data_IF_949866784915
#
_entry.id   IF_949866784915
#
_cell.length_a   1.000
_cell.length_b   1.000
_cell.length_c   1.000
_cell.angle_alpha   90.00
_cell.angle_beta   90.00
_cell.angle_gamma   90.00
#
_symmetry.space_group_name_H-M   'P 1'
#
loop_
_entity.id
_entity.type
_entity.pdbx_description
1 polymer ?
#
# COMPACT_ATOMS: atom_id res chain seq x y z
N UNK A 1 -20.14 8.13 -7.18
CA UNK A 1 -18.78 7.38 -7.18
C UNK A 1 -18.88 6.07 -8.54
N UNK A 2 -17.42 6.63 -9.28
CA UNK A 2 -17.80 5.79 -10.77
C UNK A 2 -17.63 4.31 -10.46
N UNK A 3 -18.57 3.10 -10.98
CA UNK A 3 -17.78 1.80 -11.06
C UNK A 3 -16.59 1.16 -10.27
N UNK A 4 -15.83 1.85 -11.72
CA UNK A 4 -14.26 1.67 -11.54
C UNK A 4 -13.41 1.81 -10.43
N UNK A 5 -14.06 3.15 -9.71
CA UNK A 5 -13.06 3.89 -8.74
C UNK A 5 -13.94 2.27 -7.55
N UNK A 6 -14.71 2.13 -7.40
CA UNK A 6 -15.13 0.99 -6.40
C UNK A 6 -14.74 -0.21 -6.30
N UNK A 7 -14.12 -0.21 -7.33
CA UNK A 7 -13.56 -2.06 -7.81
C UNK A 7 -12.25 -2.14 -7.13
N UNK A 8 -11.46 -0.80 -6.77
CA UNK A 8 -9.99 -1.05 -5.83
C UNK A 8 -10.49 -1.50 -4.64
N UNK A 9 -11.46 -1.23 -4.25
CA UNK A 9 -12.00 -1.76 -2.67
C UNK A 9 -12.66 -2.75 -2.15
N UNK A 10 -12.95 -3.36 -3.21
CA UNK A 10 -13.74 -4.65 -3.19
C UNK A 10 -13.13 -6.04 -3.93
N UNK A 11 -12.16 -5.69 -4.90
CA UNK A 11 -10.87 -6.80 -5.71
C UNK A 11 -10.11 -6.71 -5.03
N UNK A 12 -9.32 -7.73 -4.58
CA UNK A 12 -7.94 -8.08 -3.58
C UNK A 12 -6.94 -7.51 -5.05
N UNK A 13 -7.23 -8.15 -6.05
CA UNK A 13 -6.36 -8.00 -7.54
C UNK A 13 -6.22 -6.49 -7.83
N UNK A 14 -7.87 -5.78 -7.99
CA UNK A 14 -7.64 -4.64 -8.28
C UNK A 14 -6.79 -3.47 -7.32
N UNK A 15 -6.88 -4.23 -5.98
CA UNK A 15 -6.52 -3.08 -5.24
C UNK A 15 -4.79 -3.21 -5.33
N UNK A 16 -4.14 -4.57 -5.36
CA UNK A 16 -2.56 -4.39 -5.51
C UNK A 16 -2.32 -3.99 -6.72
N UNK A 17 -3.32 -3.76 -8.10
CA UNK A 17 -2.70 -2.89 -9.00
C UNK A 17 -2.56 -1.91 -8.69
N UNK A 18 -4.12 -1.18 -8.28
CA UNK A 18 -3.83 0.42 -7.63
C UNK A 18 -2.76 0.68 -7.03
N UNK A 19 -2.10 -0.31 -6.03
CA UNK A 19 -0.44 -0.30 -5.35
C UNK A 19 0.31 -0.08 -6.08
N UNK A 20 0.69 -1.28 -6.92
CA UNK A 20 1.72 -1.10 -7.42
C UNK A 20 2.07 -0.09 -8.83
N UNK A 21 0.80 0.35 -9.22
CA UNK A 21 0.91 2.00 -10.38
C UNK A 21 1.53 3.09 -9.67
N UNK A 22 1.41 2.95 -8.42
CA UNK A 22 2.11 3.96 -7.34
C UNK A 22 3.19 3.87 -7.14
N UNK A 23 3.63 2.75 -6.66
CA UNK A 23 4.57 2.99 -5.91
C UNK A 23 5.73 2.20 -7.54
N UNK A 24 5.32 1.61 -8.14
CA UNK A 24 6.14 0.95 -9.42
C UNK A 24 5.57 1.64 -10.52
N UNK A 25 5.56 2.87 -10.69
CA UNK A 25 5.18 3.37 -12.05
C UNK A 25 5.52 3.40 -13.55
N UNK A 26 6.71 2.98 -13.54
CA UNK A 26 7.85 2.24 -14.09
C UNK A 26 7.71 0.63 -14.32
N UNK A 27 7.34 0.21 -13.75
CA UNK A 27 7.20 -1.22 -13.43
C UNK A 27 7.61 -1.74 -12.12
N UNK A 28 7.61 -3.30 -12.09
CA UNK A 28 8.49 -3.58 -10.71
C UNK A 28 9.70 -3.84 -10.46
N UNK A 29 10.25 -3.42 -9.47
CA UNK A 29 11.61 -3.26 -9.17
C UNK A 29 11.90 -4.14 -7.95
N UNK A 30 13.10 -4.94 -7.44
CA UNK A 30 13.47 -5.54 -6.36
C UNK A 30 13.82 -4.41 -5.62
N UNK A 31 12.85 -4.41 -4.40
CA UNK A 31 13.31 -3.13 -2.54
C UNK A 31 14.54 -3.94 -2.54
N UNK A 32 15.12 -4.93 -2.75
CA UNK A 32 16.06 -5.40 -2.07
C UNK A 32 17.80 -5.14 -3.00
N UNK A 33 17.20 -5.07 -4.28
CA UNK A 33 18.73 -5.02 -4.78
C UNK A 33 18.40 -3.90 -5.70
N UNK A 34 17.19 -3.63 -6.54
CA UNK A 34 16.98 -2.75 -7.01
C UNK A 34 16.78 -2.90 -8.73
N UNK A 35 17.36 -4.76 -8.82
CA UNK A 35 16.88 -4.92 -10.44
C UNK A 35 15.56 -5.00 -10.63
N UNK A 36 15.58 -4.36 -12.06
CA UNK A 36 13.88 -4.41 -12.56
C UNK A 36 14.03 -6.16 -13.15
N UNK A 37 15.11 -6.76 -13.37
CA UNK A 37 14.72 -8.20 -13.63
C UNK A 37 14.00 -9.02 -12.55
N UNK A 38 12.96 -9.12 -12.52
CA UNK A 38 11.41 -9.30 -11.74
C UNK A 38 10.71 -10.52 -12.37
N UNK A 39 9.91 -11.60 -12.24
CA UNK A 39 9.06 -11.57 -12.96
C UNK A 39 8.04 -11.96 -11.40
N UNK A 40 6.53 -12.07 -11.82
CA UNK A 40 5.14 -12.13 -11.04
C UNK A 40 4.89 -14.14 -10.72
N UNK A 41 4.94 -14.33 -9.54
CA UNK A 41 4.91 -15.73 -9.23
C UNK A 41 3.15 -15.97 -9.11
N UNK A 42 3.32 -17.20 -9.82
CA UNK A 42 1.71 -17.55 -10.13
C UNK A 42 1.93 -19.48 -9.46
N UNK A 43 0.92 -19.45 -8.09
CA UNK A 43 0.50 -20.95 -8.27
C UNK A 43 -0.12 -20.96 -7.22
N UNK A 44 -0.24 -22.46 -6.52
CA UNK A 44 -1.57 -22.60 -5.48
C UNK A 44 -0.85 -22.44 -4.17
N UNK A 45 0.13 -22.14 -4.03
CA UNK A 45 0.69 -22.26 -2.70
C UNK A 45 0.92 -20.83 -2.49
N UNK A 46 1.61 -20.06 -3.78
CA UNK A 46 2.01 -18.65 -4.08
C UNK A 46 1.15 -17.42 -3.20
N UNK A 47 1.30 -16.18 -2.31
CA UNK A 47 0.63 -15.70 -2.22
C UNK A 47 -0.02 -14.57 -2.90
N UNK A 48 -0.68 -14.03 -3.10
CA UNK A 48 -1.46 -13.11 -4.24
C UNK A 48 -0.48 -11.65 -4.34
N UNK A 49 0.37 -11.44 -5.46
CA UNK A 49 0.85 -10.09 -5.33
C UNK A 49 2.86 -10.29 -5.11
N UNK A 50 3.16 -11.63 -5.41
CA UNK A 50 4.17 -11.81 -5.05
C UNK A 50 4.71 -12.07 -6.70
N UNK A 51 6.30 -11.30 -6.18
CA UNK A 51 7.01 -11.20 -7.18
C UNK A 51 8.54 -11.82 -6.73
N UNK A 52 9.33 -12.14 -7.82
CA UNK A 52 10.87 -13.04 -7.38
C UNK A 52 11.71 -12.45 -8.52
N UNK A 53 12.96 -11.37 -7.89
CA UNK A 53 13.81 -11.02 -8.38
C UNK A 53 14.90 -12.58 -8.89
N UNK A 54 15.34 -12.11 -10.02
CA UNK A 54 16.31 -13.34 -10.95
C UNK A 54 17.50 -12.76 -10.45
N UNK A 55 17.78 -11.70 -10.23
CA UNK A 55 19.10 -10.96 -9.57
C UNK A 55 19.56 -11.53 -7.94
N UNK A 56 18.62 -11.05 -6.97
CA UNK A 56 18.86 -11.47 -5.67
C UNK A 56 18.33 -12.66 -5.52
N UNK A 57 17.78 -13.47 -6.23
CA UNK A 57 16.71 -15.07 -5.99
C UNK A 57 16.06 -14.32 -4.91
N UNK A 58 15.61 -13.57 -4.70
CA UNK A 58 14.51 -13.24 -3.17
C UNK A 58 13.14 -12.88 -3.52
N UNK A 59 12.11 -13.42 -2.85
CA UNK A 59 10.77 -12.89 -3.15
C UNK A 59 10.47 -12.07 -2.70
N UNK A 60 9.48 -10.94 -3.14
CA UNK A 60 9.13 -9.93 -2.30
C UNK A 60 8.06 -9.54 -3.01
N UNK A 61 6.67 -8.75 -2.16
CA UNK A 61 5.62 -8.09 -3.18
C UNK A 61 6.20 -6.44 -2.74
N UNK A 62 4.77 -5.62 -3.21
CA UNK A 62 4.77 -4.51 -3.47
C UNK A 62 4.60 -4.01 -1.81
N UNK A 63 3.68 -4.75 -0.94
CA UNK A 63 4.10 -4.07 0.44
C UNK A 63 5.23 -3.65 1.25
N UNK A 64 5.92 -4.24 0.89
CA UNK A 64 7.58 -3.96 1.52
C UNK A 64 8.31 -2.68 1.27
N UNK A 65 8.75 -2.13 2.08
CA UNK A 65 8.95 -0.28 2.43
C UNK A 65 7.46 0.38 2.18
N UNK A 66 6.07 -0.26 2.48
CA UNK A 66 5.28 0.29 2.75
C UNK A 66 4.50 0.28 3.71
N UNK A 67 3.30 1.33 3.67
CA UNK A 67 2.55 0.99 5.01
C UNK A 67 2.04 -0.18 5.42
N UNK A 68 1.86 -1.02 4.25
CA UNK A 68 1.02 -2.20 4.37
C UNK A 68 2.31 -3.08 5.00
N UNK A 69 3.78 -3.16 5.12
CA UNK A 69 4.74 -4.08 5.08
C UNK A 69 4.42 -4.58 6.64
N UNK A 70 4.33 -5.94 6.18
CA UNK A 70 4.02 -6.94 7.46
C UNK A 70 2.75 -7.33 7.86
N UNK A 71 1.65 -7.12 7.09
CA UNK A 71 0.02 -6.87 7.42
C UNK A 71 -0.50 -7.68 6.64
N UNK A 72 -1.47 -8.75 7.72
CA UNK A 72 -2.26 -9.93 7.08
C UNK A 72 -3.54 -9.44 6.58
N UNK A 73 -3.77 -7.85 6.29
CA UNK A 73 -5.18 -7.30 6.13
C UNK A 73 -5.18 -7.10 4.97
N UNK A 74 -5.93 -7.71 4.28
CA UNK A 74 -6.41 -7.57 2.55
C UNK A 74 -6.16 -5.93 2.08
N UNK A 75 -5.27 -6.27 0.90
CA UNK A 75 -5.08 -4.89 0.28
C UNK A 75 -6.43 -3.76 0.53
N UNK A 76 -7.27 -4.44 -0.06
CA UNK A 76 -8.72 -3.72 -0.47
C UNK A 76 -9.15 -3.02 0.67
N UNK A 77 -8.88 -3.71 1.95
CA UNK A 77 -9.50 -3.35 3.30
C UNK A 77 -8.72 -2.11 3.38
N UNK A 78 -7.31 -2.13 3.49
CA UNK A 78 -6.24 -1.56 3.74
C UNK A 78 -6.63 -0.02 2.44
N UNK A 79 -6.72 0.22 1.16
CA UNK A 79 -7.40 1.26 0.38
C UNK A 79 -8.66 1.90 0.91
N UNK A 80 -9.51 1.44 1.44
CA UNK A 80 -11.18 1.34 2.15
C UNK A 80 -10.77 2.07 3.23
N UNK A 81 -10.00 2.07 3.90
CA UNK A 81 -9.15 2.27 5.16
C UNK A 81 -8.52 3.77 5.36
N UNK A 82 -7.94 4.05 4.22
CA UNK A 82 -7.30 5.28 3.50
C UNK A 82 -8.04 5.98 2.81
N UNK A 83 -9.16 5.53 1.92
CA UNK A 83 -10.19 6.42 1.47
C UNK A 83 -11.41 7.13 2.98
N UNK A 84 -11.45 6.66 3.75
CA UNK A 84 -12.55 7.02 4.87
C UNK A 84 -12.00 7.60 5.89
N UNK A 85 -10.83 7.40 6.21
CA UNK A 85 -10.08 8.27 7.12
C UNK A 85 -9.47 9.55 6.19
N UNK A 86 -9.06 9.68 5.38
CA UNK A 86 -8.88 10.94 4.28
C UNK A 86 -9.32 11.69 3.91
N UNK A 87 -11.21 11.15 3.96
CA UNK A 87 -12.24 12.07 2.66
C UNK A 87 -13.20 12.00 4.96
N UNK A 88 -13.18 12.37 5.50
CA UNK A 88 -13.46 12.91 6.80
C UNK A 88 -12.59 13.44 7.24
N UNK A 89 -13.44 14.65 7.50
CA UNK A 89 -13.01 15.83 8.13
C UNK A 89 -12.74 15.49 10.03
N UNK A 90 -13.65 14.69 10.34
CA UNK A 90 -13.54 14.70 12.07
C UNK A 90 -13.23 13.69 12.44
N UNK A 91 -12.52 12.82 11.58
CA UNK A 91 -11.84 11.57 11.75
C UNK A 91 -13.19 10.25 11.40
N UNK A 92 -12.52 8.89 11.90
CA UNK A 92 -13.65 7.88 12.14
C UNK A 92 -13.26 7.40 12.93
N UNK A 93 -14.07 7.08 14.34
CA UNK A 93 -14.09 5.99 15.31
C UNK A 93 -13.69 4.52 15.08
N UNK A 94 -12.41 4.02 16.03
CA UNK A 94 -12.01 2.95 15.59
C UNK A 94 -12.72 1.81 15.26
N UNK A 95 -13.54 1.44 16.37
CA UNK A 95 -14.84 0.31 16.06
C UNK A 95 -15.80 1.09 15.20
N UNK A 96 -16.18 1.85 14.40
CA UNK A 96 -16.90 2.20 12.94
C UNK A 96 -16.38 2.09 12.35
N UNK A 97 -15.18 2.03 11.83
CA UNK A 97 -13.90 1.88 10.63
C UNK A 97 -14.22 0.03 10.82
N UNK A 98 -13.96 -0.73 12.25
CA UNK A 98 -13.96 -1.74 12.48
C UNK A 98 -15.58 -2.92 11.74
N UNK A 99 -16.11 -2.25 12.16
CA UNK A 99 -17.91 -1.96 11.35
C UNK A 99 -17.80 -2.30 9.91
N UNK A 100 -17.07 -1.31 9.34
CA UNK A 100 -17.60 -0.71 7.82
C UNK A 100 -15.96 -1.82 7.09
N UNK A 101 -14.55 -1.97 8.16
CA UNK A 101 -13.82 -2.90 6.88
C UNK A 101 -14.47 -4.34 7.38
N UNK A 102 -15.36 -4.64 8.26
CA UNK A 102 -15.18 -5.65 8.85
C UNK A 102 -14.17 -7.00 9.19
N UNK A 103 -13.63 -6.01 10.21
CA UNK A 103 -12.24 -6.56 10.76
C UNK A 103 -12.56 -6.24 12.76
N UNK A 104 -11.76 -6.90 13.30
CA UNK A 104 -11.94 -6.75 14.61
C UNK A 104 -11.46 -5.21 15.03
N UNK A 105 -12.07 -5.02 16.59
CA UNK A 105 -11.38 -3.35 17.02
C UNK A 105 -10.39 -3.46 16.85
N UNK A 106 -9.49 -4.02 17.29
CA UNK A 106 -7.87 -4.31 17.52
C UNK A 106 -7.37 -3.87 15.84
N UNK A 107 -7.70 -5.09 15.58
CA UNK A 107 -7.14 -4.75 13.59
C UNK A 107 -7.52 -3.04 13.19
N UNK A 108 -8.53 -2.68 13.50
CA UNK A 108 -9.10 -1.31 12.80
C UNK A 108 -7.85 -0.14 14.02
N UNK A 109 -8.02 -0.30 15.36
CA UNK A 109 -6.82 0.78 15.58
C UNK A 109 -5.34 0.23 14.69
N UNK A 110 -4.92 -0.68 14.47
CA UNK A 110 -3.59 -0.99 14.00
C UNK A 110 -3.75 -0.39 12.64
N UNK A 111 -4.65 -0.67 12.01
CA UNK A 111 -4.67 0.06 10.57
C UNK A 111 -4.55 1.94 10.82
N UNK A 112 -5.57 2.05 11.58
CA UNK A 112 -5.66 3.67 11.92
C UNK A 112 -4.14 4.70 12.39
N UNK A 113 -3.63 3.54 13.35
CA UNK A 113 -2.02 4.20 14.08
C UNK A 113 -1.06 4.09 12.52
N UNK A 114 -1.20 2.99 12.10
CA UNK A 114 -0.51 3.07 10.40
C UNK A 114 -0.89 3.85 9.93
N UNK A 115 -2.09 4.26 9.35
CA UNK A 115 -2.18 5.39 8.64
C UNK A 115 -1.70 6.74 9.16
N UNK A 116 -2.52 7.21 10.12
CA UNK A 116 -1.56 8.03 11.04
C UNK A 116 -0.34 8.25 10.91
N UNK A 117 1.00 7.76 11.63
CA UNK A 117 1.91 7.42 11.06
C UNK A 117 2.75 7.70 9.82
N UNK A 118 1.94 6.91 9.07
CA UNK A 118 2.79 7.33 7.68
C UNK A 118 2.49 8.65 7.01
N UNK A 119 1.37 9.11 7.52
CA UNK A 119 0.57 10.80 7.16
C UNK A 119 1.15 11.56 7.56
N UNK A 120 2.04 11.59 8.80
CA UNK A 120 3.07 12.29 9.78
C UNK A 120 4.46 12.45 8.89
N UNK A 121 5.00 11.42 8.40
CA UNK A 121 6.29 11.22 7.99
C UNK A 121 6.08 11.85 6.29
N UNK A 122 4.92 11.77 5.86
CA UNK A 122 4.89 12.11 4.22
C UNK A 122 4.22 13.23 3.62
N UNK A 123 3.68 14.06 4.92
CA UNK A 123 3.25 15.09 4.61
C UNK A 123 1.42 15.52 4.04
N UNK A 124 0.83 14.18 3.84
CA UNK A 124 -0.48 14.23 3.72
C UNK A 124 -0.47 12.53 2.31
N UNK A 125 -1.48 11.70 3.04
CA UNK A 125 -1.91 10.92 2.06
C UNK A 125 -3.01 11.99 1.54
N UNK A 126 -2.95 12.29 0.36
CA UNK A 126 -3.89 12.93 -0.63
C UNK A 126 -4.95 11.81 -1.27
N UNK A 127 -6.16 12.18 -1.23
CA UNK A 127 -7.02 11.47 -2.32
C UNK A 127 -6.78 12.38 -3.52
N UNK A 128 -6.58 12.50 -4.54
CA UNK A 128 -6.26 13.35 -5.73
C UNK A 128 -7.93 12.84 -6.35
N UNK A 129 -9.01 13.30 -6.64
CA UNK A 129 -10.42 13.01 -6.96
C UNK A 129 -10.10 13.71 -8.75
N UNK A 130 -9.14 14.37 -8.80
CA UNK A 130 -8.88 14.43 -10.62
C UNK A 130 -8.23 13.38 -11.32
N UNK A 131 -7.30 12.79 -10.80
CA UNK A 131 -6.66 11.55 -11.23
C UNK A 131 -7.21 10.21 -10.77
N UNK A 132 -8.02 10.23 -9.90
CA UNK A 132 -8.21 8.88 -8.97
C UNK A 132 -7.57 8.40 -8.49
N UNK A 133 -6.19 9.09 -8.10
CA UNK A 133 -5.11 8.74 -7.36
C UNK A 133 -4.80 8.37 -6.15
N UNK A 134 -4.06 7.44 -5.08
CA UNK A 134 -3.79 7.76 -4.42
C UNK A 134 -2.51 8.03 -3.93
N UNK A 135 -2.09 8.90 -3.31
CA UNK A 135 -0.43 9.21 -2.82
C UNK A 135 -0.24 8.55 -2.01
N UNK A 136 0.21 7.12 -2.22
CA UNK A 136 0.96 6.53 -1.02
C UNK A 136 2.47 7.23 -0.49
N UNK A 137 2.42 7.50 0.47
CA UNK A 137 3.59 8.14 0.52
C UNK A 137 4.83 6.93 0.82
N UNK A 138 5.26 6.18 -0.16
CA UNK A 138 6.68 5.23 0.35
C UNK A 138 7.32 5.73 1.54
N UNK A 139 7.25 4.94 2.80
CA UNK A 139 8.30 4.89 3.69
C UNK A 139 9.70 4.06 3.39
N UNK A 140 9.90 5.07 2.42
CA UNK A 140 11.75 5.36 1.91
C UNK A 140 12.33 6.10 2.94
N UNK A 141 12.67 6.05 4.12
CA UNK A 141 13.66 6.44 4.55
C UNK A 141 14.79 6.69 3.62
N UNK A 142 15.19 7.84 3.06
CA UNK A 142 16.58 7.81 2.21
C UNK A 142 17.63 7.18 2.83
N UNK A 143 18.14 6.34 1.82
CA UNK A 143 19.39 5.83 2.66
C UNK A 143 20.91 7.58 2.82
N UNK A 144 21.44 7.11 4.06
CA UNK A 144 21.79 8.01 4.35
C UNK A 144 23.14 7.93 3.22
N UNK A 145 23.00 7.35 2.32
CA UNK A 145 24.39 7.48 1.96
C UNK A 145 24.62 8.26 0.15
N UNK A 146 23.52 8.84 0.52
CA UNK A 146 23.64 10.10 -0.67
C UNK A 146 23.70 11.04 -0.11
N UNK A 147 25.06 11.37 0.44
CA UNK A 147 25.58 12.34 0.80
C UNK A 147 26.68 12.69 0.58
N UNK A 148 26.89 12.79 -1.44
CA UNK A 148 28.42 12.76 -1.59
C UNK A 148 28.61 14.39 -1.14
N UNK A 149 29.48 14.75 -0.34
CA UNK A 149 30.08 16.09 -0.37
C UNK A 149 31.45 15.68 -1.50
N UNK A 150 30.91 17.40 -1.77
CA UNK A 150 32.29 17.94 -2.89
C UNK A 150 32.90 17.79 -2.50
#
# INVERSE_FOLDING_TARGET
MDARKALQFRDEAEAYRCVERQVWPDGPVCPKCGSARVGKMAGASTRFGTYKCYRCRKPFTVKIGTLFESSHVPMHKWLRAIYLLSSSRRGVASNQLGRILEVSPKTAVFIAERIAKAAQFAGSIEWKEDKGTWTIASNRQPNAQEVQPE
#
